data_IF_452307339610
#
_entry.id   IF_452307339610
#
_cell.length_a   1.000
_cell.length_b   1.000
_cell.length_c   1.000
_cell.angle_alpha   90.00
_cell.angle_beta   90.00
_cell.angle_gamma   90.00
#
_symmetry.space_group_name_H-M   'P 1'
#
loop_
_entity.id
_entity.type
_entity.pdbx_description
1 polymer ?
#
# COMPACT_ATOMS: atom_id res chain seq x y z
N UNK A 1 12.66 10.81 15.16
CA UNK A 1 13.83 12.09 14.86
C UNK A 1 13.70 13.36 16.02
N UNK A 2 13.12 14.40 16.05
CA UNK A 2 12.98 15.15 17.01
C UNK A 2 13.36 15.24 18.40
N UNK A 3 12.24 14.30 18.65
CA UNK A 3 12.33 14.17 20.10
C UNK A 3 13.10 13.22 20.73
N UNK A 4 14.06 12.59 19.97
CA UNK A 4 15.31 11.53 20.36
C UNK A 4 16.18 12.90 20.02
N UNK A 5 16.39 13.52 19.31
CA UNK A 5 17.60 14.47 19.35
C UNK A 5 17.51 15.59 20.47
N UNK A 6 16.28 15.98 20.85
CA UNK A 6 15.93 17.08 22.10
C UNK A 6 16.60 16.19 22.85
N UNK A 7 16.30 14.93 23.41
CA UNK A 7 16.80 14.12 24.55
C UNK A 7 18.33 13.37 24.53
N UNK A 8 18.82 13.77 23.27
CA UNK A 8 20.69 13.68 23.43
C UNK A 8 20.72 14.90 23.72
N UNK A 9 20.49 15.82 23.26
CA UNK A 9 20.72 17.32 23.30
C UNK A 9 20.53 17.78 24.86
N UNK A 10 19.87 17.29 25.80
CA UNK A 10 19.42 17.50 27.19
C UNK A 10 20.20 16.75 27.73
N UNK A 11 20.48 15.36 27.70
CA UNK A 11 21.57 14.58 27.84
C UNK A 11 22.93 15.09 27.85
N UNK A 12 23.47 15.86 26.94
CA UNK A 12 25.11 16.52 26.57
C UNK A 12 25.48 14.81 25.78
N UNK A 13 24.83 14.05 24.95
CA UNK A 13 25.36 13.47 24.46
C UNK A 13 25.05 13.56 22.49
N UNK A 14 26.42 13.13 21.70
CA UNK A 14 26.26 13.63 20.27
C UNK A 14 25.33 12.98 20.19
N UNK A 15 24.33 13.42 19.22
CA UNK A 15 23.07 12.91 18.80
C UNK A 15 23.63 11.79 17.61
N UNK A 16 23.47 10.29 17.12
CA UNK A 16 23.38 9.46 16.33
C UNK A 16 21.91 9.48 15.79
N UNK A 17 21.57 9.83 14.31
CA UNK A 17 20.71 9.41 13.71
C UNK A 17 20.66 7.93 13.83
N UNK A 18 19.38 7.55 13.99
CA UNK A 18 19.62 6.09 13.68
C UNK A 18 19.60 5.22 12.76
N UNK A 19 20.01 4.14 12.24
CA UNK A 19 20.43 3.83 10.94
C UNK A 19 19.01 3.41 10.76
N UNK A 20 18.81 3.91 9.39
CA UNK A 20 17.65 3.42 8.54
C UNK A 20 17.69 2.26 7.85
N UNK A 21 17.32 1.38 8.42
CA UNK A 21 17.18 -0.30 8.10
C UNK A 21 16.27 -0.01 7.07
N UNK A 22 16.53 0.26 5.72
CA UNK A 22 15.78 0.25 4.60
C UNK A 22 16.51 -1.19 4.29
N UNK A 23 15.12 -2.33 3.86
CA UNK A 23 15.17 -3.26 3.56
C UNK A 23 15.40 -3.22 2.45
N UNK A 24 16.01 -2.50 1.31
CA UNK A 24 16.55 -2.22 -0.28
C UNK A 24 16.52 -3.49 -0.89
N UNK A 25 16.08 -3.97 -1.74
CA UNK A 25 16.52 -5.50 -2.57
C UNK A 25 17.37 -4.93 -3.81
N UNK A 26 18.13 -3.63 -3.28
CA UNK A 26 19.26 -3.01 -4.18
C UNK A 26 18.75 -2.16 -5.43
N UNK A 27 19.46 -1.70 -6.01
CA UNK A 27 19.38 -0.82 -6.80
C UNK A 27 18.35 -1.53 -8.18
N UNK A 28 17.14 -0.64 -8.80
CA UNK A 28 16.49 -1.70 -9.54
C UNK A 28 17.05 -2.25 -10.98
N UNK A 29 17.98 -1.62 -11.62
CA UNK A 29 18.81 -1.95 -12.45
C UNK A 29 19.36 -3.26 -12.17
N UNK A 30 19.65 -3.97 -11.14
CA UNK A 30 19.94 -5.26 -10.41
C UNK A 30 19.23 -6.42 -10.17
N UNK A 31 17.93 -5.36 -10.53
CA UNK A 31 16.83 -6.71 -10.18
C UNK A 31 16.37 -7.31 -11.02
N UNK A 32 15.88 -8.63 -11.43
CA UNK A 32 15.50 -9.18 -12.62
C UNK A 32 14.24 -8.94 -13.05
N UNK A 33 13.64 -9.44 -14.20
CA UNK A 33 12.18 -8.92 -14.35
C UNK A 33 11.05 -9.54 -13.47
N UNK A 34 11.45 -10.80 -13.05
CA UNK A 34 10.38 -11.31 -12.34
C UNK A 34 10.81 -10.84 -10.69
N UNK A 35 11.80 -10.06 -10.55
CA UNK A 35 12.19 -9.37 -9.38
C UNK A 35 11.35 -8.14 -9.20
N UNK A 36 11.29 -7.49 -10.39
CA UNK A 36 10.31 -6.50 -10.27
C UNK A 36 8.94 -6.63 -9.76
N UNK A 37 8.19 -5.73 -9.09
CA UNK A 37 6.90 -5.76 -8.26
C UNK A 37 5.58 -5.40 -9.68
N UNK A 38 5.47 -6.76 -10.11
CA UNK A 38 3.78 -7.15 -10.45
C UNK A 38 3.10 -6.59 -9.52
N UNK A 39 2.18 -5.74 -10.25
CA UNK A 39 0.47 -5.85 -8.92
C UNK A 39 0.41 -7.18 -8.87
N UNK A 40 1.10 -8.14 -7.98
CA UNK A 40 0.49 -9.45 -7.20
C UNK A 40 -0.79 -9.31 -7.19
N UNK A 41 -1.73 -10.21 -7.71
CA UNK A 41 -3.08 -10.81 -7.01
C UNK A 41 -3.08 -10.58 -5.29
N UNK A 42 -4.31 -10.24 -4.50
CA UNK A 42 -4.60 -10.25 -3.33
C UNK A 42 -4.81 -11.86 -2.57
N UNK A 43 -3.58 -11.83 -1.68
CA UNK A 43 -3.87 -13.36 -1.16
C UNK A 43 -4.62 -13.01 -0.08
N UNK A 44 -6.11 -14.23 -0.42
CA UNK A 44 -6.79 -13.78 0.35
C UNK A 44 -6.35 -14.58 1.76
N UNK A 45 -5.60 -15.40 1.82
CA UNK A 45 -5.40 -16.59 2.63
C UNK A 45 -5.19 -15.75 4.30
N UNK A 46 -6.00 -16.61 5.26
CA UNK A 46 -5.99 -16.28 6.76
C UNK A 46 -4.36 -15.96 7.60
N UNK A 47 -4.43 -14.82 8.41
CA UNK A 47 -3.32 -14.73 9.01
C UNK A 47 -3.31 -15.93 9.86
N UNK A 48 -1.56 -16.33 10.32
CA UNK A 48 -1.44 -17.64 10.72
C UNK A 48 -1.50 -17.07 12.05
N UNK A 49 -2.94 -18.05 12.87
CA UNK A 49 -2.31 -17.50 14.36
C UNK A 49 -1.71 -18.41 15.14
N UNK A 50 -1.45 -17.77 16.08
CA UNK A 50 -0.79 -18.51 17.26
C UNK A 50 -2.02 -19.91 18.00
N UNK A 51 -1.23 -21.06 17.83
CA UNK A 51 -2.12 -21.65 19.02
C UNK A 51 -2.13 -21.57 20.20
N UNK A 52 -3.03 -21.42 21.11
CA UNK A 52 -2.86 -21.13 22.30
C UNK A 52 -3.12 -22.16 23.19
N UNK A 53 -2.76 -22.41 24.09
CA UNK A 53 -2.83 -23.57 25.49
C UNK A 53 -4.20 -23.59 25.61
N UNK A 54 -5.28 -24.38 26.20
CA UNK A 54 -6.30 -24.32 26.71
C UNK A 54 -6.50 -23.66 28.16
N UNK A 55 -7.14 -22.52 28.56
CA UNK A 55 -7.38 -21.79 29.49
C UNK A 55 -7.15 -22.13 31.26
N UNK A 56 -7.09 -23.45 31.01
CA UNK A 56 -7.41 -23.91 32.37
C UNK A 56 -6.04 -24.58 32.65
N UNK A 57 -4.81 -24.46 31.61
CA UNK A 57 -3.61 -25.09 31.82
C UNK A 57 -2.67 -23.25 32.05
N UNK A 58 -3.22 -22.46 31.61
CA UNK A 58 -2.68 -21.00 31.40
C UNK A 58 -2.79 -20.57 33.10
N UNK A 59 -3.41 -21.10 33.96
CA UNK A 59 -3.40 -20.36 35.30
C UNK A 59 -2.68 -21.59 36.06
N UNK A 60 -2.68 -22.68 35.81
CA UNK A 60 -1.89 -23.63 36.47
C UNK A 60 -0.60 -23.99 36.22
N UNK A 61 0.19 -23.56 34.74
CA UNK A 61 1.10 -24.08 34.39
C UNK A 61 1.58 -22.98 34.01
N UNK A 62 3.37 -23.04 34.11
CA UNK A 62 4.33 -21.77 33.52
C UNK A 62 5.11 -22.17 31.88
N UNK A 63 4.25 -23.01 31.71
CA UNK A 63 4.38 -23.35 29.89
C UNK A 63 4.12 -22.22 29.41
N UNK A 64 4.60 -21.80 27.93
CA UNK A 64 4.59 -21.25 27.32
C UNK A 64 2.28 -21.15 26.42
N UNK A 65 2.40 -19.40 26.77
CA UNK A 65 0.97 -19.26 26.24
C UNK A 65 0.54 -19.87 24.80
N UNK A 66 1.59 -19.23 23.89
CA UNK A 66 1.41 -20.23 22.49
C UNK A 66 3.21 -21.14 21.94
N UNK A 67 2.97 -22.12 21.87
CA UNK A 67 4.25 -22.42 21.73
C UNK A 67 4.90 -21.87 20.52
N UNK A 68 6.02 -21.79 20.28
CA UNK A 68 6.58 -21.61 18.71
C UNK A 68 6.25 -22.10 17.63
N UNK A 69 5.86 -21.88 16.44
CA UNK A 69 4.99 -21.42 15.22
C UNK A 69 6.00 -22.34 14.73
N UNK A 70 5.67 -23.26 13.84
CA UNK A 70 6.39 -23.90 13.09
C UNK A 70 7.39 -23.06 12.11
N UNK A 71 8.44 -23.40 11.54
CA UNK A 71 9.50 -22.49 10.65
C UNK A 71 8.49 -22.79 9.08
N UNK A 72 7.86 -23.97 8.94
CA UNK A 72 6.62 -23.84 7.64
C UNK A 72 5.67 -22.79 7.37
N UNK A 73 5.30 -22.53 8.72
CA UNK A 73 4.68 -21.92 9.10
C UNK A 73 4.28 -20.24 9.19
N UNK A 74 5.65 -20.37 9.62
CA UNK A 74 7.15 -18.56 9.51
C UNK A 74 6.79 -18.25 8.46
N UNK A 75 7.18 -19.54 7.29
CA UNK A 75 7.67 -19.09 5.70
C UNK A 75 6.79 -18.80 4.74
N UNK A 76 5.19 -19.58 5.13
CA UNK A 76 4.20 -19.11 4.42
C UNK A 76 3.68 -18.25 4.73
N UNK A 77 3.86 -17.73 5.93
CA UNK A 77 3.20 -16.27 6.31
C UNK A 77 3.94 -14.91 6.06
N UNK A 78 5.32 -14.83 5.69
CA UNK A 78 6.46 -14.36 5.36
C UNK A 78 6.29 -14.13 3.94
N UNK A 79 5.93 -15.29 3.48
CA UNK A 79 5.85 -15.08 2.05
C UNK A 79 4.58 -13.96 1.65
N UNK A 80 3.62 -14.29 2.63
CA UNK A 80 2.26 -13.63 2.53
C UNK A 80 2.48 -12.51 3.02
N UNK A 81 3.41 -11.96 3.63
CA UNK A 81 3.45 -10.79 4.30
C UNK A 81 4.43 -10.03 3.41
N UNK A 82 4.73 -10.10 2.41
CA UNK A 82 5.71 -9.75 1.61
C UNK A 82 4.80 -9.23 0.27
N UNK A 83 3.81 -9.20 0.10
CA UNK A 83 3.15 -9.32 -0.89
C UNK A 83 1.80 -8.10 -0.81
N UNK A 84 1.99 -7.61 -0.50
CA UNK A 84 1.68 -5.67 -0.36
C UNK A 84 2.59 -5.46 -1.05
N UNK A 85 3.23 -5.39 -2.20
CA UNK A 85 3.85 -4.22 -2.56
C UNK A 85 3.39 -2.77 -3.53
N UNK A 86 2.73 -2.30 -2.54
CA UNK A 86 2.12 -0.20 -2.84
C UNK A 86 3.51 -0.19 -2.98
N UNK A 87 3.82 0.58 -4.35
CA UNK A 87 4.87 1.30 -4.25
C UNK A 87 4.90 2.72 -4.14
N UNK A 88 3.77 3.46 -3.76
CA UNK A 88 3.73 4.32 -2.62
C UNK A 88 3.84 4.57 -2.00
N UNK A 89 4.12 3.35 -0.57
CA UNK A 89 4.67 3.24 0.44
C UNK A 89 5.42 4.62 0.78
N UNK A 90 6.24 4.96 0.24
CA UNK A 90 7.57 5.83 0.77
C UNK A 90 6.65 7.50 1.27
N UNK A 91 5.84 7.28 0.13
CA UNK A 91 5.09 8.81 -0.35
C UNK A 91 3.62 9.40 -0.15
N UNK A 92 2.84 8.11 0.30
CA UNK A 92 1.59 8.02 0.46
C UNK A 92 1.30 8.85 2.03
N UNK A 93 0.54 9.74 1.25
CA UNK A 93 0.15 11.04 1.96
C UNK A 93 -1.39 10.37 2.95
N UNK A 94 -2.05 9.33 2.51
CA UNK A 94 -3.35 8.40 3.68
C UNK A 94 -2.44 7.82 4.25
N UNK A 95 -1.71 7.05 4.07
CA UNK A 95 -0.46 6.71 5.18
C UNK A 95 0.37 7.22 6.19
N UNK A 96 0.67 8.82 5.99
CA UNK A 96 1.25 9.53 6.63
C UNK A 96 0.63 10.16 7.52
N UNK A 97 -0.87 10.84 7.11
CA UNK A 97 -2.39 10.91 7.93
C UNK A 97 -2.51 10.13 8.62
N UNK A 98 -2.73 9.12 8.52
CA UNK A 98 -3.12 8.01 9.24
C UNK A 98 -2.59 7.96 10.52
N UNK A 99 -1.25 7.51 10.33
CA UNK A 99 -0.14 7.88 11.05
C UNK A 99 -0.04 9.16 12.13
N UNK A 100 0.01 9.95 11.72
CA UNK A 100 -0.31 11.34 12.55
C UNK A 100 -1.48 11.19 13.54
N UNK A 101 -2.43 11.19 13.02
CA UNK A 101 -3.82 11.21 13.66
C UNK A 101 -4.39 9.67 14.21
N UNK A 102 -3.73 8.84 14.43
CA UNK A 102 -3.79 7.73 14.98
C UNK A 102 -5.04 6.71 14.57
N UNK A 103 -5.13 6.80 12.69
CA UNK A 103 -6.37 6.25 12.44
C UNK A 103 -6.96 4.78 12.50
N UNK A 104 -7.62 4.25 13.24
CA UNK A 104 -7.92 2.63 13.53
C UNK A 104 -9.04 2.17 12.25
N UNK A 105 -7.81 1.10 11.47
CA UNK A 105 -8.46 1.08 10.49
C UNK A 105 -9.86 0.32 10.56
N UNK A 106 -9.92 -0.81 12.09
CA UNK A 106 -10.83 -1.86 12.45
C UNK A 106 -11.76 -1.31 13.27
N UNK A 107 -11.62 0.07 13.16
CA UNK A 107 -13.01 0.82 14.08
C UNK A 107 -14.49 0.53 13.27
N UNK A 108 -14.22 0.67 11.54
CA UNK A 108 -15.50 0.72 10.65
C UNK A 108 -15.13 -1.24 10.14
N UNK A 109 -16.54 -1.53 10.75
CA UNK A 109 -16.62 -2.81 9.62
C UNK A 109 -17.68 -2.83 8.62
N UNK A 110 -17.63 -3.53 7.69
CA UNK A 110 -18.66 -3.38 6.52
C UNK A 110 -17.87 -3.82 5.37
N UNK A 111 -18.52 -4.49 4.46
CA UNK A 111 -18.13 -4.78 3.01
C UNK A 111 -17.34 -3.37 2.41
N UNK A 112 -16.40 -4.27 1.86
CA UNK A 112 -15.35 -2.94 0.54
C UNK A 112 -15.22 -3.92 -0.64
N UNK A 113 -15.38 -2.33 -1.32
CA UNK A 113 -15.44 -2.65 -2.57
C UNK A 113 -14.60 -3.43 -3.03
N UNK A 114 -14.35 -4.85 -4.07
CA UNK A 114 -13.69 -5.79 -4.37
C UNK A 114 -13.70 -5.41 -5.69
N UNK A 115 -12.70 -4.53 -6.33
CA UNK A 115 -12.37 -3.63 -7.99
C UNK A 115 -11.16 -4.54 -8.57
N UNK A 116 -10.71 -5.47 -9.27
CA UNK A 116 -9.67 -5.72 -10.34
C UNK A 116 -9.03 -4.15 -10.73
N UNK A 117 -7.67 -4.24 -10.02
CA UNK A 117 -6.64 -3.44 -10.73
C UNK A 117 -6.82 -3.31 -12.15
N UNK A 118 -6.97 -2.22 -13.41
CA UNK A 118 -7.21 -1.93 -14.37
C UNK A 118 -5.46 -1.86 -14.95
N UNK A 119 -4.95 -3.18 -15.33
CA UNK A 119 -3.73 -3.16 -16.25
C UNK A 119 -3.48 -3.51 -17.57
N UNK A 120 -5.02 -2.81 -18.26
CA UNK A 120 -5.11 -3.01 -19.96
C UNK A 120 -3.98 -1.76 -20.60
N UNK A 121 -3.58 -1.04 -20.03
CA UNK A 121 -2.85 -0.11 -20.52
C UNK A 121 -1.07 -0.61 -20.49
N UNK A 122 -0.52 -0.96 -21.10
CA UNK A 122 1.36 -0.93 -21.49
C UNK A 122 1.77 -0.37 -20.04
N UNK A 123 1.85 0.84 -19.61
CA UNK A 123 2.45 1.33 -18.94
C UNK A 123 1.99 1.71 -18.03
N UNK A 124 0.25 1.95 -17.55
CA UNK A 124 -0.31 2.31 -16.73
C UNK A 124 -1.19 1.75 -15.88
N UNK A 125 -1.17 1.28 -14.32
CA UNK A 125 -2.02 0.40 -13.81
C UNK A 125 -2.83 1.79 -12.81
N UNK A 126 -4.14 1.09 -13.13
CA UNK A 126 -5.04 1.48 -12.04
C UNK A 126 -5.46 1.07 -11.33
N UNK A 127 -4.72 0.76 -10.15
CA UNK A 127 -5.46 -0.02 -8.84
C UNK A 127 -7.30 0.93 -8.11
N UNK A 128 -8.06 0.41 -8.25
CA UNK A 128 -8.98 1.39 -7.99
C UNK A 128 -9.77 0.79 -6.48
N UNK A 129 -8.83 -0.10 -5.65
CA UNK A 129 -9.05 -0.56 -4.04
C UNK A 129 -8.62 0.09 -3.73
N UNK A 130 -7.11 1.14 -4.08
CA UNK A 130 -6.55 2.05 -3.21
C UNK A 130 -6.91 3.27 -3.73
N UNK A 131 -7.82 3.72 -4.24
CA UNK A 131 -8.10 5.17 -4.57
C UNK A 131 -9.59 5.50 -3.71
N UNK A 132 -9.31 6.73 -2.85
CA UNK A 132 -9.64 7.74 -2.08
C UNK A 132 -11.01 8.18 -2.28
N UNK A 133 -11.32 8.27 -4.03
CA UNK A 133 -11.91 8.95 -4.48
C UNK A 133 -12.09 10.34 -4.54
N UNK A 134 -10.52 10.95 -4.35
CA UNK A 134 -10.28 12.60 -4.22
C UNK A 134 -10.63 13.37 -5.14
N UNK A 135 -11.00 13.21 -6.19
CA UNK A 135 -11.13 13.82 -7.64
C UNK A 135 -9.74 14.19 -8.11
N UNK A 136 -8.65 14.31 -7.55
CA UNK A 136 -7.81 15.14 -8.04
C UNK A 136 -7.25 14.81 -9.50
N UNK A 137 -7.05 13.83 -9.20
CA UNK A 137 -6.56 12.89 -10.81
C UNK A 137 -7.66 13.51 -12.13
N UNK A 138 -9.22 13.28 -11.94
CA UNK A 138 -9.88 14.12 -13.01
C UNK A 138 -9.74 15.29 -12.94
N UNK A 139 -10.14 16.17 -12.06
CA UNK A 139 -9.46 17.71 -11.97
C UNK A 139 -8.16 17.62 -13.00
N UNK A 140 -7.53 17.27 -12.38
CA UNK A 140 -6.12 17.69 -13.58
C UNK A 140 -5.93 17.26 -14.84
N UNK A 141 -6.38 16.02 -15.03
CA UNK A 141 -6.77 15.65 -16.53
C UNK A 141 -7.71 16.37 -16.97
N UNK A 142 -8.84 17.19 -16.58
CA UNK A 142 -9.69 18.10 -16.71
C UNK A 142 -9.29 19.38 -16.94
N UNK A 143 -8.84 20.18 -16.08
CA UNK A 143 -8.99 21.37 -15.93
C UNK A 143 -6.58 21.75 -16.35
N UNK A 144 -6.06 21.38 -16.02
CA UNK A 144 -4.83 21.45 -16.31
C UNK A 144 -4.41 20.96 -17.72
N UNK A 145 -4.85 19.62 -17.92
CA UNK A 145 -4.05 18.91 -19.10
C UNK A 145 -5.00 18.99 -20.31
N UNK A 146 -6.44 19.29 -20.27
CA UNK A 146 -7.48 19.34 -21.08
C UNK A 146 -7.76 17.90 -21.67
N UNK A 147 -7.11 17.34 -20.83
CA UNK A 147 -8.27 15.20 -22.21
C UNK A 147 -9.17 15.27 -21.76
N UNK A 148 -9.81 15.52 -20.41
CA UNK A 148 -10.84 14.76 -19.67
C UNK A 148 -10.90 13.38 -19.88
N UNK A 149 -9.57 12.39 -19.77
CA UNK A 149 -10.59 10.52 -19.84
C UNK A 149 -10.91 10.30 -18.63
N UNK A 150 -10.57 10.87 -17.63
CA UNK A 150 -11.00 10.94 -15.90
C UNK A 150 -12.26 11.16 -15.72
N UNK A 151 -13.23 10.29 -15.38
CA UNK A 151 -14.83 10.78 -14.46
C UNK A 151 -15.22 9.70 -13.43
N UNK A 152 -15.98 10.20 -12.14
CA UNK A 152 -16.82 9.47 -11.47
C UNK A 152 -17.66 8.44 -12.23
N UNK A 153 -17.78 7.57 -12.51
CA UNK A 153 -18.83 6.06 -12.94
C UNK A 153 -19.30 5.85 -11.55
N UNK A 154 -20.56 5.74 -12.02
CA UNK A 154 -21.93 5.29 -11.27
C UNK A 154 -22.20 6.14 -9.79
N UNK A 155 -22.39 5.86 -9.15
CA UNK A 155 -23.21 6.36 -7.51
C UNK A 155 -22.98 5.41 -6.59
N UNK A 156 -22.63 6.01 -5.58
CA UNK A 156 -23.13 5.68 -4.07
C UNK A 156 -21.75 5.18 -3.78
N UNK A 157 -21.99 3.34 -3.09
CA UNK A 157 -20.86 3.05 -2.54
C UNK A 157 -19.85 2.10 -4.03
N UNK A 158 -21.11 1.93 -4.83
CA UNK A 158 -20.34 1.69 -5.62
C UNK A 158 -19.68 2.40 -6.92
N UNK A 159 -19.15 4.13 -6.58
CA UNK A 159 -18.84 5.09 -7.26
C UNK A 159 -17.22 4.68 -7.73
N UNK A 160 -17.08 4.98 -8.79
CA UNK A 160 -15.48 4.51 -8.85
C UNK A 160 -14.86 5.63 -9.97
N UNK A 161 -13.44 6.17 -9.78
CA UNK A 161 -12.83 6.62 -11.11
C UNK A 161 -12.10 5.81 -12.01
N UNK A 162 -12.73 6.09 -12.98
CA UNK A 162 -11.96 5.44 -14.48
C UNK A 162 -12.43 6.64 -15.56
N UNK A 163 -12.19 5.66 -17.04
CA UNK A 163 -12.55 6.43 -18.23
C UNK A 163 -13.78 6.08 -18.78
N UNK A 164 -14.45 6.60 -19.75
CA UNK A 164 -15.36 6.67 -20.37
C UNK A 164 -15.94 5.23 -20.65
N UNK A 165 -17.33 4.30 -20.72
CA UNK A 165 -17.51 3.24 -21.06
C UNK A 165 -16.21 2.53 -20.34
N UNK A 166 -16.07 2.57 -19.09
CA UNK A 166 -14.97 2.00 -18.34
C UNK A 166 -13.83 0.81 -19.31
N UNK A 167 -13.31 2.02 -20.15
CA UNK A 167 -12.22 0.91 -21.40
C UNK A 167 -10.47 1.51 -20.65
N UNK A 168 -10.07 0.76 -21.78
CA UNK A 168 -8.53 0.88 -20.69
C UNK A 168 -8.21 2.49 -21.16
N UNK A 169 -7.02 2.82 -20.28
CA UNK A 169 -6.40 4.16 -20.96
C UNK A 169 -6.12 3.83 -22.20
N UNK A 170 -6.48 5.39 -23.06
CA UNK A 170 -6.05 5.59 -24.90
C UNK A 170 -4.69 5.15 -24.69
N UNK A 171 -3.81 4.89 -25.29
CA UNK A 171 -2.40 4.54 -25.44
C UNK A 171 -1.66 6.00 -25.50
N UNK A 172 -1.86 7.35 -26.00
CA UNK A 172 -1.38 8.71 -25.68
C UNK A 172 -1.58 9.08 -24.49
N UNK A 173 -2.62 8.05 -23.47
CA UNK A 173 -2.87 8.52 -22.00
C UNK A 173 -0.95 8.29 -21.00
N UNK A 174 0.08 8.14 -21.54
CA UNK A 174 1.04 7.92 -21.01
C UNK A 174 1.97 9.18 -21.17
N UNK A 175 1.93 10.15 -22.02
CA UNK A 175 2.89 11.03 -22.25
C UNK A 175 2.65 12.34 -21.05
N UNK A 176 1.52 12.71 -20.36
CA UNK A 176 1.52 13.82 -19.56
C UNK A 176 2.08 13.20 -17.95
N UNK A 177 1.63 12.06 -17.57
CA UNK A 177 1.85 11.51 -16.37
C UNK A 177 1.10 12.19 -15.34
N UNK A 178 0.60 13.12 -15.17
CA UNK A 178 0.36 14.54 -14.29
C UNK A 178 -0.63 13.84 -13.33
N UNK A 179 -1.54 13.10 -13.65
CA UNK A 179 -2.70 12.03 -12.70
C UNK A 179 -1.96 11.15 -11.81
N UNK A 180 -1.06 10.58 -12.16
CA UNK A 180 0.21 9.43 -11.62
C UNK A 180 1.06 10.12 -10.40
N UNK A 181 1.31 11.78 -10.74
CA UNK A 181 2.10 12.33 -9.65
C UNK A 181 1.44 12.83 -8.71
N UNK A 182 0.24 13.36 -9.26
CA UNK A 182 -0.70 14.21 -8.08
C UNK A 182 -1.58 12.82 -7.29
N UNK A 183 -1.40 11.55 -7.70
CA UNK A 183 -1.86 10.36 -6.82
C UNK A 183 -1.31 10.27 -5.57
N UNK A 184 -2.10 10.67 -4.24
CA UNK A 184 -1.96 11.05 -3.06
C UNK A 184 -1.75 9.47 -2.07
N UNK A 185 -2.42 8.02 -3.23
CA UNK A 185 -2.45 7.07 -2.65
C UNK A 185 -2.00 5.84 -3.03
N UNK A 186 -1.13 6.16 -4.57
CA UNK A 186 -0.60 5.07 -5.41
C UNK A 186 -2.23 4.15 -6.42
N UNK A 187 -2.95 4.54 -6.03
CA UNK A 187 -4.07 4.05 -6.99
C UNK A 187 -3.95 4.17 -8.61
N UNK A 188 -2.73 5.41 -8.52
CA UNK A 188 -2.34 5.28 -10.28
C UNK A 188 -1.28 5.32 -10.03
N UNK A 189 -0.52 4.22 -10.93
CA UNK A 189 1.04 4.04 -11.04
C UNK A 189 1.62 4.13 -12.58
N UNK A 190 3.00 3.82 -12.39
CA UNK A 190 3.31 3.72 -13.88
C UNK A 190 3.65 2.07 -13.29
N UNK A 191 3.25 0.89 -14.57
CA UNK A 191 3.84 -0.37 -14.44
C UNK A 191 5.45 -0.82 -13.70
N UNK A 192 6.06 0.41 -15.01
CA UNK A 192 7.95 -0.04 -14.22
C UNK A 192 7.97 1.55 -13.61
N UNK A 193 8.88 1.45 -12.64
CA UNK A 193 9.36 2.45 -12.22
C UNK A 193 10.92 2.15 -12.71
N UNK A 194 10.98 3.58 -13.02
CA UNK A 194 12.71 4.02 -13.01
C UNK A 194 13.46 3.96 -11.80
#
# INVERSE_FOLDING_TARGET
KAAIAAMDMMEGRPHVEPPVFNVSRGHWRSLSHDDLVFVRQDNQTERVKPEYIPLEERKSTFKELFPTIPAEKIQAEGERCIECSCTAKGECKLKKYSEKYQVKPDMFKGTKQVVAADTRHPYIIHDRMKCVKCGICVKTCSEIINKNLLAFMKRGFNTSVGTALNKGFPSYCKDCGACIGECPVGALDWREKE
#
